data_IF_862468633371
#
_entry.id   IF_862468633371
#
_cell.length_a   1.000
_cell.length_b   1.000
_cell.length_c   1.000
_cell.angle_alpha   90.00
_cell.angle_beta   90.00
_cell.angle_gamma   90.00
#
_symmetry.space_group_name_H-M   'P 1'
#
loop_
_entity.id
_entity.type
_entity.pdbx_description
1 polymer ?
#
# COMPACT_ATOMS: atom_id res chain seq x y z
N UNK A 1 -5.89 -12.01 -11.74
CA UNK A 1 -4.38 -12.88 -11.15
C UNK A 1 -4.41 -13.57 -12.80
N UNK A 2 -3.79 -14.36 -12.69
CA UNK A 2 -2.48 -14.77 -14.05
C UNK A 2 -2.61 -16.52 -13.92
N UNK A 3 -3.53 -16.92 -14.90
CA UNK A 3 -3.91 -18.70 -14.59
C UNK A 3 -1.91 -18.90 -14.39
N UNK A 4 -2.32 -19.82 -13.94
CA UNK A 4 -0.84 -20.99 -13.74
C UNK A 4 -0.21 -19.97 -12.81
N UNK A 5 -0.20 -18.95 -12.50
CA UNK A 5 1.27 -18.24 -11.41
C UNK A 5 0.51 -18.26 -10.16
N UNK A 6 0.92 -19.20 -9.12
CA UNK A 6 0.70 -19.70 -8.10
C UNK A 6 1.79 -18.68 -7.11
N UNK A 7 0.72 -18.11 -5.95
CA UNK A 7 1.75 -17.79 -4.59
C UNK A 7 2.59 -18.48 -3.92
N UNK A 8 3.66 -17.87 -3.27
CA UNK A 8 4.53 -18.73 -2.96
C UNK A 8 4.65 -18.06 -1.29
N UNK A 9 4.94 -19.03 -0.52
CA UNK A 9 4.68 -18.19 1.56
C UNK A 9 6.65 -18.21 1.43
N UNK A 10 6.55 -16.24 1.60
CA UNK A 10 8.16 -15.65 2.06
C UNK A 10 9.05 -16.88 2.04
N UNK A 11 8.65 -17.64 3.58
CA UNK A 11 9.61 -17.84 4.45
C UNK A 11 10.17 -19.52 3.98
N UNK A 12 9.25 -19.90 3.25
CA UNK A 12 9.71 -21.29 2.54
C UNK A 12 9.85 -21.65 0.96
N UNK A 13 9.61 -20.32 0.34
CA UNK A 13 9.53 -20.36 -1.07
C UNK A 13 8.36 -21.51 -1.65
N UNK A 14 7.75 -22.04 -1.17
CA UNK A 14 6.85 -23.13 -1.35
C UNK A 14 5.48 -23.01 -1.95
N UNK A 15 4.79 -23.12 -2.76
CA UNK A 15 3.36 -22.60 -3.40
C UNK A 15 2.79 -22.73 -1.73
N UNK A 16 1.50 -21.97 -1.88
CA UNK A 16 0.26 -22.23 -0.79
C UNK A 16 -0.70 -23.30 -1.17
N UNK A 17 -0.99 -24.39 -0.50
CA UNK A 17 -1.36 -25.41 -0.51
C UNK A 17 -3.13 -24.91 -1.56
N UNK A 18 -3.28 -25.86 -1.80
CA UNK A 18 -4.39 -25.42 -2.62
C UNK A 18 -4.69 -24.66 -4.17
N UNK A 19 -3.11 -24.43 -4.63
CA UNK A 19 -2.73 -23.61 -5.89
C UNK A 19 -3.39 -22.80 -6.07
N UNK A 20 -2.96 -21.63 -4.78
CA UNK A 20 -3.65 -20.04 -4.59
C UNK A 20 -3.08 -19.20 -5.72
N UNK A 21 -3.32 -18.71 -6.65
CA UNK A 21 -3.27 -17.76 -7.88
C UNK A 21 -2.74 -16.37 -7.09
N UNK A 22 -1.50 -15.77 -7.43
CA UNK A 22 -1.21 -14.92 -6.87
C UNK A 22 -2.10 -13.60 -7.77
N UNK A 23 -2.25 -12.60 -6.69
CA UNK A 23 -2.86 -11.42 -6.93
C UNK A 23 -1.73 -10.54 -7.39
N UNK A 24 -2.73 -9.51 -8.55
CA UNK A 24 -2.06 -8.22 -8.32
C UNK A 24 -2.74 -7.31 -9.19
N UNK A 25 -1.90 -6.46 -8.66
CA UNK A 25 -2.73 -4.75 -8.98
C UNK A 25 -2.25 -3.97 -10.43
N UNK A 26 -2.72 -3.63 -11.41
CA UNK A 26 -2.40 -3.04 -12.90
C UNK A 26 -2.17 -1.63 -11.67
N UNK A 27 -0.95 -0.71 -12.53
CA UNK A 27 -0.44 0.47 -11.78
C UNK A 27 -0.37 1.30 -12.77
N UNK A 28 -1.34 1.06 -14.22
CA UNK A 28 -1.46 2.11 -14.99
C UNK A 28 -2.31 1.98 -16.46
N UNK A 29 -3.12 2.28 -16.85
CA UNK A 29 -3.84 2.09 -18.00
C UNK A 29 -2.88 1.88 -19.35
N UNK A 30 -3.67 0.68 -19.96
CA UNK A 30 -2.91 -0.06 -21.23
C UNK A 30 -4.38 0.29 -22.01
N UNK A 31 -3.76 0.67 -23.51
CA UNK A 31 -4.59 0.77 -24.38
C UNK A 31 -3.81 -0.41 -25.53
N UNK A 32 -4.79 -1.82 -25.36
CA UNK A 32 -4.65 -2.43 -26.87
C UNK A 32 -5.09 -2.38 -27.97
N UNK A 33 -4.43 -2.40 -29.02
CA UNK A 33 -4.91 -2.28 -30.19
C UNK A 33 -5.44 -3.02 -31.09
N UNK A 34 -5.74 -3.29 -31.73
CA UNK A 34 -7.03 -4.36 -32.05
C UNK A 34 -5.85 -5.54 -33.14
N UNK A 35 -5.96 -6.66 -32.60
CA UNK A 35 -5.02 -7.53 -33.06
C UNK A 35 -3.25 -6.98 -32.32
N UNK A 36 -3.17 -6.48 -31.53
CA UNK A 36 -1.36 -5.61 -30.91
C UNK A 36 -1.63 -6.55 -29.72
N UNK A 37 0.05 -6.86 -29.29
CA UNK A 37 0.34 -6.46 -27.85
C UNK A 37 0.36 -5.64 -27.12
N UNK A 38 0.19 -5.59 -25.65
CA UNK A 38 0.63 -4.63 -24.81
C UNK A 38 1.51 -5.09 -23.74
N UNK A 39 2.11 -4.27 -23.30
CA UNK A 39 2.96 -4.45 -21.55
C UNK A 39 2.03 -3.96 -20.52
N UNK A 40 1.78 -4.70 -19.51
CA UNK A 40 0.67 -4.57 -18.34
C UNK A 40 1.19 -4.64 -17.16
N UNK A 41 1.80 -3.06 -16.78
CA UNK A 41 2.43 -2.84 -15.22
C UNK A 41 1.98 -3.35 -14.03
N UNK A 42 2.80 -4.20 -13.04
CA UNK A 42 1.65 -4.61 -11.95
C UNK A 42 2.19 -4.35 -10.99
N UNK A 43 1.61 -4.03 -10.03
CA UNK A 43 2.39 -4.27 -8.49
C UNK A 43 1.71 -5.21 -7.32
N UNK A 44 2.56 -6.06 -6.96
CA UNK A 44 4.26 -6.28 -6.63
C UNK A 44 4.51 -6.88 -7.83
N UNK A 45 6.09 -6.65 -8.16
CA UNK A 45 6.75 -7.52 -9.33
C UNK A 45 6.70 -8.94 -9.03
N UNK A 46 6.60 -9.57 -10.38
CA UNK A 46 6.73 -10.47 -10.57
C UNK A 46 8.61 -11.06 -10.17
N UNK A 47 8.04 -12.61 -8.88
CA UNK A 47 9.78 -12.36 -8.65
C UNK A 47 9.30 -13.58 -9.22
N UNK A 48 10.06 -15.44 -9.72
CA UNK A 48 10.28 -16.01 -10.14
C UNK A 48 11.38 -17.33 -8.89
N UNK A 49 12.63 -16.10 -8.46
CA UNK A 49 13.58 -16.91 -8.33
C UNK A 49 14.13 -15.61 -6.83
N UNK A 50 14.93 -16.41 -5.88
CA UNK A 50 16.10 -15.77 -5.01
C UNK A 50 15.05 -15.21 -3.69
N UNK A 51 15.57 -13.99 -2.89
CA UNK A 51 15.27 -13.81 -1.43
C UNK A 51 13.70 -13.28 -1.60
N UNK A 52 13.38 -12.46 -2.80
CA UNK A 52 11.93 -11.88 -2.64
C UNK A 52 11.10 -12.72 -3.78
N UNK A 53 11.64 -13.90 -3.63
CA UNK A 53 10.37 -15.20 -4.91
C UNK A 53 8.87 -14.76 -3.86
N UNK A 54 8.38 -14.20 -5.15
CA UNK A 54 6.53 -14.21 -4.49
C UNK A 54 5.76 -15.04 -5.55
N UNK A 55 6.16 -15.70 -6.22
CA UNK A 55 5.16 -16.59 -7.48
C UNK A 55 5.87 -17.73 -7.78
N UNK A 56 5.77 -19.28 -7.64
CA UNK A 56 6.21 -20.30 -7.97
C UNK A 56 6.68 -20.29 -9.72
N UNK A 57 6.34 -20.08 -10.44
CA UNK A 57 6.68 -19.75 -12.05
C UNK A 57 5.98 -18.62 -12.12
N UNK A 58 6.44 -18.60 -13.34
CA UNK A 58 5.77 -17.48 -14.46
C UNK A 58 5.66 -18.26 -15.74
N UNK A 59 3.83 -18.58 -15.84
CA UNK A 59 3.70 -19.65 -16.96
C UNK A 59 3.82 -18.44 -18.41
N UNK A 60 4.55 -19.06 -19.76
CA UNK A 60 5.30 -18.09 -20.81
C UNK A 60 4.23 -18.55 -21.74
N UNK A 61 3.20 -19.21 -20.93
CA UNK A 61 1.87 -20.11 -22.31
C UNK A 61 1.31 -18.61 -23.11
N UNK A 62 1.60 -18.98 -24.28
CA UNK A 62 0.85 -17.67 -25.06
C UNK A 62 -1.00 -17.97 -25.04
N UNK A 63 -1.24 -18.86 -24.42
CA UNK A 63 -2.57 -19.13 -23.76
C UNK A 63 -2.89 -19.07 -22.05
N UNK A 64 -1.79 -18.40 -21.79
CA UNK A 64 -2.44 -17.96 -20.29
C UNK A 64 -3.52 -16.62 -19.73
N UNK A 65 -4.79 -17.43 -19.44
CA UNK A 65 -5.33 -16.11 -19.07
C UNK A 65 -4.90 -15.36 -17.93
N UNK A 66 -5.39 -13.53 -18.42
CA UNK A 66 -5.79 -12.83 -16.97
C UNK A 66 -7.08 -12.52 -16.60
N UNK A 67 -7.36 -13.15 -15.52
CA UNK A 67 -8.98 -13.30 -15.10
C UNK A 67 -8.90 -11.68 -14.41
N UNK A 68 -9.39 -10.34 -14.07
CA UNK A 68 -9.38 -9.47 -13.67
C UNK A 68 -10.50 -9.63 -12.36
N UNK A 69 -10.64 -9.14 -11.07
CA UNK A 69 -11.11 -9.46 -9.70
C UNK A 69 -12.86 -9.32 -10.03
N UNK A 70 -13.01 -8.57 -10.82
CA UNK A 70 -14.47 -8.03 -11.27
C UNK A 70 -15.09 -8.25 -12.42
N UNK A 71 -15.96 -8.44 -12.85
CA UNK A 71 -17.08 -8.52 -14.08
C UNK A 71 -16.48 -7.05 -14.83
N UNK A 72 -16.45 -7.41 -16.03
CA UNK A 72 -16.35 -6.22 -16.86
C UNK A 72 -17.37 -5.10 -16.65
N UNK A 73 -17.10 -3.46 -17.08
CA UNK A 73 -18.02 -2.74 -17.04
C UNK A 73 -18.68 -2.11 -15.44
N UNK A 74 -18.29 -3.46 -14.60
CA UNK A 74 -18.56 -3.26 -13.21
C UNK A 74 -17.47 -2.44 -11.99
N UNK A 75 -18.17 -1.44 -11.40
CA UNK A 75 -17.64 -1.13 -10.28
C UNK A 75 -18.06 -1.58 -8.51
N UNK A 76 -17.00 -2.24 -8.31
CA UNK A 76 -17.40 -3.28 -6.95
C UNK A 76 -16.57 -2.55 -5.94
N UNK A 77 -17.09 -2.47 -4.85
CA UNK A 77 -16.76 -1.87 -3.35
C UNK A 77 -15.87 -3.05 -3.42
N UNK A 78 -14.17 -2.16 -2.35
CA UNK A 78 -13.45 -3.08 -2.18
C UNK A 78 -13.70 -2.52 -0.64
N UNK A 79 -13.47 -4.19 -0.01
CA UNK A 79 -13.01 -3.88 1.74
C UNK A 79 -11.99 -4.39 1.97
N UNK A 80 -11.48 -3.85 2.83
CA UNK A 80 -10.07 -4.53 3.49
C UNK A 80 -10.38 -5.10 5.28
N UNK A 81 -10.50 -6.55 5.27
CA UNK A 81 -10.18 -7.11 6.52
C UNK A 81 -8.61 -7.75 6.82
N UNK A 82 -8.06 -7.21 7.63
CA UNK A 82 -7.02 -7.66 8.43
C UNK A 82 -6.67 -7.54 10.24
N UNK A 83 -5.62 -8.48 9.96
CA UNK A 83 -5.22 -8.56 11.49
C UNK A 83 -4.44 -7.09 12.18
N UNK A 84 -4.64 -6.56 13.32
CA UNK A 84 -3.80 -5.31 13.79
C UNK A 84 -1.99 -5.72 13.40
N UNK A 85 -1.82 -6.68 13.27
CA UNK A 85 -0.52 -6.45 13.02
C UNK A 85 0.20 -6.43 11.12
N UNK A 86 -1.02 -6.41 10.60
CA UNK A 86 -0.84 -6.30 9.04
C UNK A 86 -0.21 -5.18 8.75
N UNK A 87 -0.67 -4.04 9.22
CA UNK A 87 -0.05 -2.68 8.87
C UNK A 87 0.86 -2.00 10.07
N UNK A 88 1.54 -1.27 10.07
CA UNK A 88 2.02 -0.21 11.25
C UNK A 88 1.84 1.18 11.06
N UNK A 89 1.42 2.15 11.74
CA UNK A 89 1.98 3.50 11.74
C UNK A 89 2.69 4.01 12.89
N UNK A 90 3.68 4.80 12.43
CA UNK A 90 4.57 5.36 13.28
C UNK A 90 4.53 6.71 12.78
N UNK A 91 4.59 7.26 14.27
CA UNK A 91 4.73 8.85 14.47
C UNK A 91 6.05 9.60 15.11
N UNK A 92 6.77 10.65 14.45
CA UNK A 92 7.68 11.25 15.16
C UNK A 92 7.77 12.69 15.59
N UNK A 93 8.57 12.89 16.98
CA UNK A 93 8.51 14.46 17.35
C UNK A 93 8.86 15.48 16.31
N UNK A 94 8.51 16.39 16.14
CA UNK A 94 8.66 17.27 15.22
C UNK A 94 9.61 18.22 16.39
N UNK A 95 10.86 18.95 15.97
CA UNK A 95 11.18 19.98 16.37
C UNK A 95 10.73 20.98 17.04
N UNK A 96 10.42 21.29 17.94
CA UNK A 96 9.89 22.78 18.27
C UNK A 96 10.72 24.17 18.19
N UNK A 97 10.29 25.24 16.84
CA UNK A 97 10.81 26.00 16.34
C UNK A 97 10.92 27.31 17.50
N UNK A 98 12.16 27.96 17.77
CA UNK A 98 12.51 29.11 18.28
C UNK A 98 12.15 30.35 18.21
N UNK A 99 11.74 31.29 18.74
CA UNK A 99 11.29 32.69 18.22
C UNK A 99 9.57 32.77 17.89
N UNK A 100 9.30 31.92 17.99
CA UNK A 100 7.12 32.03 17.79
C UNK A 100 6.84 32.55 18.71
N UNK A 101 5.77 32.46 18.45
CA UNK A 101 4.63 33.61 19.48
C UNK A 101 4.13 32.36 20.54
N UNK A 102 4.32 31.09 20.35
CA UNK A 102 3.88 30.00 20.60
C UNK A 102 4.12 28.46 20.35
N UNK A 103 5.18 27.64 20.65
CA UNK A 103 5.18 26.17 20.32
C UNK A 103 5.14 25.02 20.97
N UNK A 104 4.20 24.18 21.13
CA UNK A 104 3.90 23.43 21.84
C UNK A 104 3.98 22.02 21.09
N UNK A 105 3.92 20.57 21.75
CA UNK A 105 4.45 19.43 21.56
C UNK A 105 3.19 18.62 22.88
N UNK A 106 2.45 18.00 22.25
CA UNK A 106 1.71 17.15 22.89
C UNK A 106 1.78 14.95 22.21
N UNK A 107 2.33 14.37 23.60
CA UNK A 107 2.28 12.81 22.72
C UNK A 107 1.48 12.12 23.65
N UNK A 108 0.82 11.15 22.55
CA UNK A 108 0.00 10.25 23.18
C UNK A 108 0.78 8.71 23.28
N UNK A 109 1.45 7.91 24.30
CA UNK A 109 2.35 6.85 24.62
C UNK A 109 1.36 5.86 23.63
N UNK A 110 -0.11 5.66 24.24
CA UNK A 110 -0.79 4.06 24.07
C UNK A 110 -1.34 4.20 22.91
N UNK A 111 -1.30 5.66 21.56
CA UNK A 111 -1.49 5.73 20.51
C UNK A 111 -0.10 5.92 19.69
N UNK A 112 0.98 6.19 19.97
CA UNK A 112 1.87 5.94 19.52
C UNK A 112 1.76 7.68 18.46
N UNK A 113 0.98 8.96 18.91
CA UNK A 113 0.92 9.67 18.00
C UNK A 113 1.46 10.99 18.70
N UNK A 114 2.10 11.90 17.78
CA UNK A 114 2.93 13.30 18.37
C UNK A 114 2.44 13.90 17.43
N UNK A 115 1.85 15.38 18.28
CA UNK A 115 1.15 16.35 17.20
C UNK A 115 2.12 17.54 18.10
N UNK A 116 2.46 18.73 16.86
CA UNK A 116 3.45 19.70 17.31
C UNK A 116 1.95 21.00 16.72
N UNK A 117 1.46 21.93 17.82
CA UNK A 117 0.86 23.55 17.66
C UNK A 117 2.31 24.35 17.68
N UNK A 118 2.23 25.18 16.22
CA UNK A 118 2.85 26.19 16.25
C UNK A 118 2.18 27.72 15.80
N UNK A 119 2.41 28.30 16.65
CA UNK A 119 1.15 29.73 16.77
C UNK A 119 2.82 31.25 16.22
N UNK A 120 2.09 31.92 15.35
CA UNK A 120 2.58 33.27 15.36
C UNK A 120 1.87 34.32 14.77
N UNK A 121 2.68 35.75 15.93
CA UNK A 121 1.37 36.88 14.71
C UNK A 121 2.49 37.18 13.23
N UNK A 122 1.55 37.58 12.63
CA UNK A 122 1.91 38.16 11.16
C UNK A 122 1.60 39.49 10.92
N UNK A 123 2.70 40.67 11.29
CA UNK A 123 2.65 41.51 11.02
C UNK A 123 1.88 42.85 9.68
N UNK A 124 2.13 41.21 8.82
CA UNK A 124 1.52 42.40 7.63
C UNK A 124 0.09 41.86 7.09
N UNK A 125 -0.81 41.59 7.94
CA UNK A 125 -1.86 41.24 7.86
C UNK A 125 -2.52 41.14 9.09
N UNK A 126 -2.16 41.39 10.06
CA UNK A 126 -2.62 41.05 11.71
C UNK A 126 -3.70 40.43 11.77
N UNK A 127 -2.96 38.92 11.61
CA UNK A 127 -3.11 38.13 12.09
C UNK A 127 -2.82 36.98 12.86
N UNK A 128 -3.36 36.04 13.64
CA UNK A 128 -2.27 35.00 14.46
C UNK A 128 -2.46 33.23 13.80
N UNK A 129 -1.88 33.23 13.09
CA UNK A 129 -2.09 32.01 12.57
C UNK A 129 -1.41 30.61 13.19
N UNK A 130 -2.62 29.47 13.39
CA UNK A 130 -1.79 28.80 13.87
C UNK A 130 -1.90 27.42 13.17
N UNK A 131 -1.12 26.32 13.33
CA UNK A 131 -0.97 25.50 12.70
C UNK A 131 -0.55 24.16 13.16
N UNK A 132 -1.06 22.95 12.94
CA UNK A 132 -1.27 21.54 13.70
C UNK A 132 -0.33 21.16 12.32
N UNK A 133 0.79 20.59 13.07
CA UNK A 133 1.40 19.67 12.31
C UNK A 133 1.65 17.86 13.12
N UNK A 134 1.69 16.87 12.18
CA UNK A 134 2.25 15.80 12.26
C UNK A 134 3.04 15.03 11.43
N UNK A 135 3.88 14.77 11.65
CA UNK A 135 5.16 13.83 10.59
C UNK A 135 4.65 12.19 11.34
N UNK A 136 4.31 12.07 10.56
CA UNK A 136 3.66 10.43 9.97
C UNK A 136 4.56 9.18 8.97
N UNK A 137 4.09 7.96 9.11
CA UNK A 137 5.20 6.98 8.72
C UNK A 137 3.93 5.78 8.39
N UNK A 138 3.98 5.23 7.51
CA UNK A 138 2.96 3.76 7.54
C UNK A 138 4.04 2.94 6.89
N UNK A 139 3.92 1.64 6.78
CA UNK A 139 4.33 0.93 6.52
C UNK A 139 3.62 -1.01 6.66
N UNK A 140 3.22 -1.45 5.64
CA UNK A 140 2.83 -2.77 5.68
C UNK A 140 3.94 -4.11 6.53
N UNK A 141 4.01 -4.51 7.23
CA UNK A 141 4.51 -5.33 7.97
C UNK A 141 4.29 -6.62 7.90
N UNK A 142 3.43 -7.08 7.78
CA UNK A 142 2.58 -8.90 7.15
C UNK A 142 2.06 -8.81 6.24
N UNK A 143 2.02 -8.69 4.62
CA UNK A 143 1.04 -8.31 3.77
C UNK A 143 0.06 -9.34 4.25
N UNK A 144 0.38 -10.60 4.24
CA UNK A 144 -0.16 -12.16 4.12
C UNK A 144 -1.38 -11.78 5.44
N UNK A 145 -1.57 -10.77 6.70
CA UNK A 145 -2.11 -10.75 7.51
C UNK A 145 -3.87 -9.72 7.32
N UNK A 146 -3.62 -9.67 5.99
CA UNK A 146 -4.46 -8.88 5.11
C UNK A 146 -4.99 -9.01 4.10
N UNK A 147 -6.61 -9.18 3.66
CA UNK A 147 -7.10 -9.49 2.51
C UNK A 147 -8.24 -8.59 1.84
N UNK A 148 -8.41 -8.51 0.90
CA UNK A 148 -9.08 -7.87 0.61
C UNK A 148 -10.58 -8.53 -0.16
N UNK A 149 -11.80 -7.75 0.47
CA UNK A 149 -13.07 -8.88 0.17
C UNK A 149 -13.61 -7.58 -0.95
N UNK A 150 -14.01 -8.11 -2.13
CA UNK A 150 -14.91 -7.83 -3.40
C UNK A 150 -16.30 -8.16 -3.42
N UNK A 151 -17.16 -7.07 -3.44
CA UNK A 151 -18.85 -7.67 -3.17
C UNK A 151 -19.26 -7.60 -4.92
#
# INVERSE_FOLDING_TARGET
QIAGVFAVNPQNRQPYGGNVLRNFVVTADVTITSGGSASVTVSPAIITAGQFQNVSVLTTSASAVVTPFNKTGVVSPQNLVFHKNAFTLATADLELPDGVHFAGRASDKQLGLSIRVVRQYTINNDSIPTRLDVLYGWAPLYPELACRVAA
#
